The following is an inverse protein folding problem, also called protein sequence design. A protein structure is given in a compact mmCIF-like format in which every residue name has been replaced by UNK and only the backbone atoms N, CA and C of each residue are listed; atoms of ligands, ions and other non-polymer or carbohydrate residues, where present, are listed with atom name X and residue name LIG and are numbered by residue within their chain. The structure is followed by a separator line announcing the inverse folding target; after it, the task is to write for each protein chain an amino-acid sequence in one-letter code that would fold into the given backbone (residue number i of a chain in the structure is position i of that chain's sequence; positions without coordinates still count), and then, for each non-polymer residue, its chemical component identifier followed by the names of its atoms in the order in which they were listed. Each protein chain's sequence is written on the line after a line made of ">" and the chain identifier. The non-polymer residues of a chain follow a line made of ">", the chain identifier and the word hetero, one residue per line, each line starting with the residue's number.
data_IF_724476074629
#
_entry.id   IF_724476074629
#
_cell.length_a   1.000
_cell.length_b   1.000
_cell.length_c   1.000
_cell.angle_alpha   90.00
_cell.angle_beta   90.00
_cell.angle_gamma   90.00
#
_symmetry.space_group_name_H-M   'P 1'
#
loop_
_entity.id
_entity.type
_entity.pdbx_description
1 polymer ?
#
# COMPACT_ATOMS: atom_id res chain seq x y z
N UNK A 1 6.90 16.66 15.11
CA UNK A 1 6.96 15.64 13.83
C UNK A 1 8.20 16.07 12.59
N UNK A 2 7.70 17.52 12.69
CA UNK A 2 8.62 18.26 11.57
C UNK A 2 10.12 18.12 12.03
N UNK A 3 10.54 18.46 13.03
CA UNK A 3 12.17 18.52 13.24
C UNK A 3 12.74 16.82 12.82
N UNK A 4 11.83 15.80 13.26
CA UNK A 4 12.04 14.32 13.04
C UNK A 4 12.45 14.04 11.12
N UNK A 5 11.13 14.69 10.66
CA UNK A 5 11.20 14.54 8.99
C UNK A 5 12.58 15.63 8.58
N UNK A 6 13.09 16.46 9.13
CA UNK A 6 14.12 17.48 8.88
C UNK A 6 13.45 18.56 7.76
N UNK A 7 11.96 18.51 8.13
CA UNK A 7 11.12 19.69 7.58
C UNK A 7 11.06 21.29 7.87
N UNK A 8 10.74 22.16 7.24
CA UNK A 8 10.68 23.17 8.05
C UNK A 8 9.24 23.11 8.85
N UNK A 9 9.32 24.42 9.96
CA UNK A 9 8.30 24.42 11.11
C UNK A 9 7.60 25.11 10.60
N UNK A 10 7.31 26.03 9.36
CA UNK A 10 6.16 26.54 9.22
C UNK A 10 5.75 25.96 7.54
N UNK A 11 4.79 26.14 7.34
CA UNK A 11 4.02 25.87 6.10
C UNK A 11 4.63 27.20 4.94
N UNK A 12 4.97 28.46 4.86
CA UNK A 12 5.38 29.35 3.99
C UNK A 12 6.71 28.66 3.56
N UNK A 13 7.43 28.46 4.63
CA UNK A 13 9.32 27.84 4.14
C UNK A 13 9.18 26.92 3.42
N UNK A 14 7.89 25.45 3.67
CA UNK A 14 7.99 24.05 3.42
C UNK A 14 6.82 24.81 1.73
N UNK A 15 6.38 25.70 1.38
CA UNK A 15 5.84 25.91 0.00
C UNK A 15 6.28 26.90 -1.08
N UNK A 16 7.48 28.06 -0.23
CA UNK A 16 7.79 29.38 -0.73
C UNK A 16 9.66 28.59 -1.84
N UNK A 17 9.27 27.42 -1.90
CA UNK A 17 10.18 27.27 -2.93
C UNK A 17 9.67 27.12 -4.89
N UNK A 18 10.51 27.12 -5.67
CA UNK A 18 10.43 27.27 -7.03
C UNK A 18 9.17 26.23 -7.39
N UNK A 19 10.07 24.74 -6.87
CA UNK A 19 9.11 23.05 -7.03
C UNK A 19 8.15 23.32 -6.82
N UNK A 20 7.83 23.65 -5.34
CA UNK A 20 6.33 23.17 -4.90
C UNK A 20 5.47 24.17 -5.51
N UNK A 21 5.93 25.69 -5.85
CA UNK A 21 4.89 26.44 -6.57
C UNK A 21 4.73 26.22 -8.02
N UNK A 22 5.68 25.44 -8.94
CA UNK A 22 5.35 24.72 -9.91
C UNK A 22 4.47 23.24 -9.50
N UNK A 23 4.78 22.91 -9.12
CA UNK A 23 4.01 21.48 -8.50
C UNK A 23 2.49 22.00 -8.04
N UNK A 24 2.14 23.02 -6.94
CA UNK A 24 0.87 23.79 -6.86
C UNK A 24 0.33 23.84 -8.05
N UNK A 25 0.84 24.65 -9.09
CA UNK A 25 0.39 25.20 -10.16
C UNK A 25 -0.29 24.19 -10.86
N UNK A 26 1.51 23.46 -11.53
CA UNK A 26 0.64 22.25 -12.05
C UNK A 26 -0.86 21.07 -11.40
N UNK A 27 -1.06 21.55 -10.56
CA UNK A 27 -2.14 20.50 -9.76
C UNK A 27 -3.43 21.16 -9.43
N UNK A 28 -3.27 22.77 -9.79
CA UNK A 28 -4.09 23.52 -10.17
C UNK A 28 -5.13 23.56 -11.20
N UNK A 29 -4.11 23.61 -12.15
CA UNK A 29 -4.50 23.29 -13.64
C UNK A 29 -4.80 22.03 -13.71
N UNK A 30 -4.52 21.05 -13.48
CA UNK A 30 -4.80 19.60 -13.69
C UNK A 30 -6.41 19.18 -12.28
N UNK A 31 -6.68 20.39 -11.63
CA UNK A 31 -7.56 19.81 -11.02
C UNK A 31 -9.03 21.00 -11.39
N UNK A 32 -9.02 21.30 -12.30
CA UNK A 32 -9.98 22.28 -13.16
C UNK A 32 -11.53 21.63 -12.81
N UNK A 33 -12.31 20.50 -12.34
CA UNK A 33 -13.36 19.69 -12.39
C UNK A 33 -13.72 20.44 -10.97
N UNK A 34 -12.66 20.83 -9.85
CA UNK A 34 -12.89 20.90 -8.53
C UNK A 34 -13.58 22.53 -8.68
N UNK A 35 -13.01 23.35 -9.59
CA UNK A 35 -12.34 25.36 -9.68
C UNK A 35 -14.08 25.31 -10.59
N UNK A 36 -14.57 24.30 -11.34
CA UNK A 36 -15.94 24.44 -12.29
C UNK A 36 -17.14 24.07 -11.82
N UNK A 37 -16.93 23.39 -9.94
CA UNK A 37 -18.08 22.69 -9.68
C UNK A 37 -18.50 21.32 -9.89
N UNK A 38 -17.84 20.91 -10.35
CA UNK A 38 -18.74 19.76 -11.28
C UNK A 38 -18.10 19.32 -10.03
N UNK A 39 -17.20 18.68 -9.20
CA UNK A 39 -16.85 18.24 -7.74
C UNK A 39 -17.52 18.65 -6.87
N UNK A 40 -18.53 17.88 -6.02
CA UNK A 40 -19.58 18.86 -4.98
C UNK A 40 -17.99 18.95 -3.96
N UNK A 41 -17.42 19.84 -2.68
CA UNK A 41 -16.42 20.07 -1.96
C UNK A 41 -16.69 18.82 -0.86
N UNK A 42 -16.26 17.83 -0.66
CA UNK A 42 -16.33 16.68 0.21
C UNK A 42 -15.22 17.17 1.72
N UNK A 43 -16.01 18.38 1.95
CA UNK A 43 -15.58 18.36 3.76
C UNK A 43 -15.58 17.61 4.67
N UNK A 44 -14.33 16.97 4.77
CA UNK A 44 -14.05 16.40 6.01
C UNK A 44 -14.26 16.94 7.07
N UNK A 45 -15.54 16.97 7.66
CA UNK A 45 -16.11 17.96 8.74
C UNK A 45 -15.35 16.92 10.09
N UNK A 46 -15.41 15.48 9.81
CA UNK A 46 -14.82 15.04 11.05
C UNK A 46 -13.81 14.11 10.53
N UNK A 47 -12.99 13.77 10.90
CA UNK A 47 -11.70 12.50 10.38
C UNK A 47 -12.47 10.82 10.32
N UNK A 48 -12.32 10.28 9.33
CA UNK A 48 -12.54 9.71 9.17
C UNK A 48 -12.35 8.30 9.95
N UNK A 49 -13.08 7.43 10.34
CA UNK A 49 -12.42 6.24 11.95
C UNK A 49 -10.81 5.81 11.15
N UNK A 50 -10.58 5.87 12.19
CA UNK A 50 -8.89 4.93 12.16
C UNK A 50 -8.93 3.79 11.21
N UNK A 51 -8.03 3.30 10.36
CA UNK A 51 -8.12 2.07 10.01
C UNK A 51 -7.66 1.36 10.90
N UNK A 52 -8.96 0.16 11.01
CA UNK A 52 -8.72 -0.94 11.68
C UNK A 52 -8.42 -2.11 11.25
N UNK A 53 -7.75 -2.53 12.14
CA UNK A 53 -7.54 -4.21 11.24
C UNK A 53 -8.51 -5.12 11.42
N UNK A 54 -8.46 -6.16 10.49
CA UNK A 54 -9.59 -7.00 9.82
C UNK A 54 -10.07 -8.02 11.47
N UNK A 55 -11.45 -8.10 11.62
CA UNK A 55 -11.87 -8.96 12.71
C UNK A 55 -11.09 -10.43 12.63
N UNK A 56 -10.56 -10.95 13.69
CA UNK A 56 -10.08 -12.16 13.64
C UNK A 56 -11.38 -13.09 14.40
N UNK A 57 -12.20 -14.37 13.86
CA UNK A 57 -12.34 -15.10 14.28
C UNK A 57 -12.38 -15.31 16.13
N UNK A 58 -13.34 -15.52 16.91
CA UNK A 58 -12.99 -15.85 18.45
C UNK A 58 -12.89 -17.23 18.79
N UNK A 59 -13.01 -18.34 18.01
CA UNK A 59 -12.35 -19.49 18.34
C UNK A 59 -11.16 -19.54 17.08
N UNK A 60 -10.01 -19.56 17.50
CA UNK A 60 -8.77 -19.80 17.03
C UNK A 60 -8.89 -21.23 15.90
N UNK A 61 -9.41 -22.23 16.18
CA UNK A 61 -9.74 -23.14 15.28
C UNK A 61 -10.64 -22.66 13.83
N UNK A 62 -11.46 -22.16 13.97
CA UNK A 62 -12.26 -21.45 12.99
C UNK A 62 -11.17 -21.02 12.03
N UNK A 63 -10.21 -19.84 12.60
CA UNK A 63 -9.27 -19.97 11.91
C UNK A 63 -8.40 -20.74 10.94
N UNK A 64 -8.03 -21.60 11.82
CA UNK A 64 -6.81 -22.97 11.42
C UNK A 64 -7.75 -23.54 10.38
N UNK A 65 -9.23 -23.84 10.46
CA UNK A 65 -10.16 -24.28 9.40
C UNK A 65 -10.04 -23.31 7.96
N UNK A 66 -10.09 -22.18 8.12
CA UNK A 66 -10.43 -21.45 6.67
C UNK A 66 -9.03 -21.12 6.38
N UNK A 67 -7.84 -21.33 6.70
CA UNK A 67 -6.35 -21.19 6.72
C UNK A 67 -5.86 -22.42 6.03
N UNK A 68 -6.75 -23.77 6.48
CA UNK A 68 -6.07 -25.14 5.89
C UNK A 68 -6.30 -25.72 5.02
N UNK A 69 -7.77 -24.98 4.13
CA UNK A 69 -7.92 -24.69 2.61
C UNK A 69 -6.73 -24.12 1.05
N UNK A 70 -6.19 -23.21 2.25
CA UNK A 70 -5.62 -22.36 1.10
C UNK A 70 -4.10 -23.34 1.02
N UNK A 71 -3.85 -23.19 -0.33
CA UNK A 71 -2.96 -23.77 -1.33
C UNK A 71 -2.25 -22.82 -2.44
N UNK A 72 -0.86 -22.39 -1.90
CA UNK A 72 -0.42 -21.83 -2.59
C UNK A 72 -0.33 -21.88 -4.47
N UNK A 73 -0.67 -20.94 -4.54
CA UNK A 73 -0.82 -21.13 -6.51
C UNK A 73 0.60 -21.15 -7.51
N UNK A 74 1.72 -20.74 -6.15
CA UNK A 74 3.16 -20.63 -7.13
C UNK A 74 3.91 -22.15 -6.79
N UNK A 75 3.02 -23.09 -5.94
CA UNK A 75 3.47 -24.44 -5.60
C UNK A 75 2.88 -25.54 -6.07
N UNK A 76 3.93 -26.01 -7.34
CA UNK A 76 2.90 -27.27 -7.64
C UNK A 76 3.65 -28.48 -6.46
N UNK A 77 3.83 -28.31 -5.73
CA UNK A 77 4.10 -29.15 -4.26
C UNK A 77 2.65 -28.86 -3.51
N UNK A 78 1.90 -29.93 -2.99
CA UNK A 78 1.11 -30.15 -2.02
C UNK A 78 1.60 -29.61 -0.40
N UNK A 79 3.22 -29.61 -0.58
CA UNK A 79 3.84 -29.23 1.03
C UNK A 79 3.76 -28.13 1.65
N UNK A 80 3.48 -27.11 0.73
CA UNK A 80 3.62 -25.34 1.16
C UNK A 80 2.28 -24.97 1.84
N UNK A 81 2.52 -25.94 2.98
CA UNK A 81 0.92 -25.01 3.40
C UNK A 81 1.66 -24.31 4.78
N UNK A 82 2.51 -22.85 4.23
CA UNK A 82 3.06 -22.10 4.95
C UNK A 82 1.68 -20.86 4.89
N UNK A 83 0.43 -20.88 4.88
CA UNK A 83 -0.61 -19.89 4.92
C UNK A 83 -0.12 -18.65 6.00
N UNK A 84 -0.41 -17.24 5.75
CA UNK A 84 -0.03 -16.13 6.52
C UNK A 84 -1.51 -15.63 6.40
N UNK A 85 -2.11 -14.54 7.46
CA UNK A 85 -3.06 -13.64 7.58
C UNK A 85 -2.59 -11.92 7.48
N UNK A 86 -3.12 -11.35 6.01
CA UNK A 86 -3.14 -10.17 5.47
C UNK A 86 -3.79 -9.62 6.88
N UNK A 87 -3.31 -8.56 8.15
CA UNK A 87 -4.51 -7.82 8.78
C UNK A 87 -4.81 -6.97 8.26
N UNK A 88 -4.64 -6.13 7.24
CA UNK A 88 -4.77 -4.87 6.55
C UNK A 88 -6.14 -5.11 5.83
N UNK A 89 -6.46 -6.44 4.75
CA UNK A 89 -7.11 -6.68 3.81
C UNK A 89 -7.96 -8.35 3.94
N UNK A 90 -7.39 -8.85 5.29
CA UNK A 90 -7.80 -10.46 5.62
C UNK A 90 -7.48 -11.43 4.23
N UNK A 91 -7.30 -11.35 3.48
CA UNK A 91 -6.54 -12.36 2.63
C UNK A 91 -5.53 -12.99 2.83
N UNK A 92 -5.20 -14.51 2.96
CA UNK A 92 -4.59 -15.26 2.69
C UNK A 92 -3.75 -15.82 2.22
N UNK A 93 -2.01 -15.73 2.45
CA UNK A 93 -1.14 -15.26 1.76
C UNK A 93 0.04 -16.25 1.58
N UNK A 94 0.73 -16.82 1.15
CA UNK A 94 2.14 -17.77 1.29
C UNK A 94 2.85 -16.83 2.25
N UNK A 95 3.82 -17.34 3.29
CA UNK A 95 4.64 -16.59 3.83
C UNK A 95 6.77 -16.64 3.16
N UNK A 96 6.50 -18.06 2.18
CA UNK A 96 7.32 -18.30 1.55
C UNK A 96 7.90 -17.76 0.86
N UNK A 97 8.74 -16.88 0.83
CA UNK A 97 9.19 -16.03 -0.66
C UNK A 97 9.85 -16.71 -1.27
N UNK A 98 10.64 -18.06 -1.01
CA UNK A 98 11.35 -18.79 -2.25
C UNK A 98 10.03 -19.42 -3.30
N UNK A 99 9.03 -19.52 -2.84
CA UNK A 99 7.80 -20.37 -3.45
C UNK A 99 7.45 -19.32 -4.49
N UNK A 100 7.20 -18.27 -3.92
CA UNK A 100 6.10 -16.97 -4.44
C UNK A 100 7.17 -16.04 -5.42
N UNK A 101 8.86 -16.31 -5.31
CA UNK A 101 9.67 -15.35 -6.05
C UNK A 101 9.22 -15.02 -7.84
N UNK A 102 8.86 -13.96 -7.75
CA UNK A 102 9.09 -13.73 -9.26
C UNK A 102 10.42 -13.16 -9.66
N UNK A 103 10.68 -12.98 -11.39
CA UNK A 103 12.32 -12.71 -11.89
C UNK A 103 11.59 -11.35 -12.23
N UNK A 104 12.28 -10.33 -11.84
CA UNK A 104 11.47 -9.17 -12.61
C UNK A 104 12.42 -8.81 -13.54
N UNK A 105 12.17 -8.55 -15.06
CA UNK A 105 13.41 -8.19 -16.06
C UNK A 105 13.56 -6.32 -15.97
N UNK A 106 14.78 -6.03 -15.49
CA UNK A 106 15.64 -4.88 -15.47
C UNK A 106 14.73 -3.61 -17.27
N UNK A 107 14.45 -3.21 -16.70
CA UNK A 107 14.23 -2.17 -18.62
C UNK A 107 15.68 -1.50 -18.50
N UNK A 108 16.11 -1.88 -19.73
CA UNK A 108 17.32 -1.00 -20.12
C UNK A 108 18.65 -1.52 -19.35
N UNK A 109 19.65 -1.89 -20.28
CA UNK A 109 20.83 -1.61 -20.12
C UNK A 109 22.30 -2.38 -19.13
N UNK A 110 21.46 -3.28 -18.31
CA UNK A 110 22.21 -3.95 -17.08
C UNK A 110 21.59 -5.63 -17.35
N UNK A 111 22.31 -6.19 -17.53
CA UNK A 111 22.25 -7.96 -17.04
C UNK A 111 22.24 -8.37 -16.13
N UNK A 112 21.38 -8.28 -15.42
CA UNK A 112 20.78 -8.63 -13.98
C UNK A 112 19.87 -8.82 -13.48
N UNK A 113 19.17 -10.12 -13.42
CA UNK A 113 17.74 -10.35 -12.66
C UNK A 113 17.76 -10.06 -11.30
N UNK A 114 16.27 -9.53 -10.54
CA UNK A 114 16.60 -8.63 -9.64
C UNK A 114 16.06 -9.84 -8.73
N UNK A 115 15.79 -10.87 -8.04
CA UNK A 115 14.81 -11.35 -7.16
C UNK A 115 13.82 -10.36 -6.66
N UNK A 116 12.42 -10.60 -6.56
CA UNK A 116 11.90 -9.56 -5.43
C UNK A 116 11.27 -10.63 -4.89
N UNK A 117 10.88 -10.98 -3.69
CA UNK A 117 9.87 -11.47 -2.73
C UNK A 117 8.77 -11.00 -2.83
N UNK A 118 7.56 -11.92 -2.13
CA UNK A 118 6.52 -11.13 -2.26
C UNK A 118 6.13 -10.25 -0.85
#
# INVERSE_FOLDING_TARGET
>A
MCGYLNMPHSFRDLIDNLLAKKKAAAWAEASQAWFQGEILPSIVLEPSEPPRLVTLPDDFSELMNVVSEFTCPNSEREDSKNPTMCLVCGQILCSQSYCCQIEVSKPHGRSGVDLVGA
#
